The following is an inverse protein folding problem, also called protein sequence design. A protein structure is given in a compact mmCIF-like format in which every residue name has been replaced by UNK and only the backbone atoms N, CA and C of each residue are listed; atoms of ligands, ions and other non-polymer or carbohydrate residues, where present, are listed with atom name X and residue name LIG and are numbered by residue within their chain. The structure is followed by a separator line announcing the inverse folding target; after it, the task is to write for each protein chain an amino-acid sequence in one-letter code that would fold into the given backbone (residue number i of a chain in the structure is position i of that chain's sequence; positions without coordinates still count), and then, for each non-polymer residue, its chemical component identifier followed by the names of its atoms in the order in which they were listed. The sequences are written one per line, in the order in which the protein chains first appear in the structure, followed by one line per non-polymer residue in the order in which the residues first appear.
data_IF_105693284769
#
_entry.id   IF_105693284769
#
_cell.length_a   1.000
_cell.length_b   1.000
_cell.length_c   1.000
_cell.angle_alpha   90.00
_cell.angle_beta   90.00
_cell.angle_gamma   90.00
#
_symmetry.space_group_name_H-M   'P 1'
#
loop_
_entity.id
_entity.type
_entity.pdbx_description
1 polymer ?
#
# COMPACT_ATOMS: atom_id res chain seq x y z
N UNK A 1 0.73 -13.02 4.12
CA UNK A 1 0.86 -12.52 5.38
C UNK A 1 2.53 -12.40 5.70
N UNK A 2 2.90 -11.42 6.16
CA UNK A 2 4.44 -11.30 6.30
C UNK A 2 4.83 -11.93 7.83
N UNK A 3 4.05 -11.97 8.72
CA UNK A 3 3.78 -13.19 9.71
C UNK A 3 2.21 -13.94 10.11
N UNK A 4 2.66 -14.72 10.09
CA UNK A 4 1.30 -15.84 10.61
C UNK A 4 0.72 -15.57 11.62
N UNK A 5 -0.52 -15.72 11.62
CA UNK A 5 -1.78 -15.56 12.06
C UNK A 5 -2.92 -15.72 11.67
N UNK A 6 -4.42 -15.56 12.65
CA UNK A 6 -5.70 -15.02 11.40
C UNK A 6 -5.49 -15.93 10.51
N UNK A 7 -6.08 -17.53 10.55
CA UNK A 7 -5.86 -18.07 9.74
C UNK A 7 -4.63 -18.64 8.54
N UNK A 8 -3.89 -17.76 9.16
CA UNK A 8 -2.35 -18.29 7.94
C UNK A 8 -1.53 -18.64 9.18
N UNK A 9 -1.06 -20.28 9.12
CA UNK A 9 -0.21 -20.68 9.96
C UNK A 9 1.36 -20.73 10.07
N UNK A 10 1.86 -20.43 8.56
CA UNK A 10 3.06 -19.41 8.96
C UNK A 10 3.02 -18.39 7.65
N UNK A 11 4.12 -17.59 7.78
CA UNK A 11 4.51 -15.91 7.22
C UNK A 11 5.57 -16.12 6.57
N UNK A 12 5.56 -15.19 5.99
CA UNK A 12 7.07 -15.21 4.75
C UNK A 12 7.88 -15.34 5.77
N UNK A 13 8.39 -14.09 6.55
CA UNK A 13 9.30 -14.37 7.68
C UNK A 13 9.32 -15.78 8.44
N UNK A 14 8.79 -16.52 9.00
CA UNK A 14 8.72 -17.65 9.78
C UNK A 14 9.49 -18.75 8.45
N UNK A 15 8.63 -19.05 7.08
CA UNK A 15 9.06 -19.28 6.36
C UNK A 15 10.73 -19.36 5.52
N UNK A 16 10.90 -17.68 5.08
CA UNK A 16 12.30 -17.39 5.21
C UNK A 16 13.27 -18.02 6.13
N UNK A 17 13.26 -17.61 7.71
CA UNK A 17 13.65 -18.29 8.28
C UNK A 17 14.21 -19.88 8.42
N UNK A 18 13.20 -20.48 8.40
CA UNK A 18 13.23 -22.32 8.36
C UNK A 18 14.19 -22.49 6.84
N UNK A 19 13.69 -21.84 5.73
CA UNK A 19 14.48 -21.95 4.83
C UNK A 19 16.41 -22.07 5.06
N UNK A 20 16.36 -20.77 5.09
CA UNK A 20 18.13 -20.37 5.07
C UNK A 20 18.48 -21.01 6.29
N UNK A 21 18.08 -20.97 7.37
CA UNK A 21 18.49 -21.41 8.56
C UNK A 21 19.28 -20.04 9.50
N UNK A 22 18.79 -18.77 8.96
CA UNK A 22 19.64 -17.37 9.30
C UNK A 22 18.57 -16.84 10.13
N UNK A 23 19.26 -15.91 10.87
CA UNK A 23 17.91 -14.43 11.62
C UNK A 23 17.79 -13.76 10.30
N UNK A 24 16.69 -13.55 10.16
CA UNK A 24 15.85 -12.45 9.07
C UNK A 24 14.83 -11.87 10.12
N UNK A 25 15.00 -10.71 9.74
CA UNK A 25 14.10 -9.77 10.56
C UNK A 25 13.47 -8.97 9.48
N UNK A 26 12.44 -8.30 9.63
CA UNK A 26 11.55 -7.50 9.30
C UNK A 26 12.04 -5.78 9.37
N UNK A 27 11.71 -5.27 8.08
CA UNK A 27 12.79 -3.93 7.98
C UNK A 27 11.16 -3.24 8.32
N UNK A 28 10.07 -3.51 7.10
CA UNK A 28 8.64 -2.70 7.56
C UNK A 28 7.78 -3.76 7.08
N UNK A 29 6.64 -3.25 6.99
CA UNK A 29 5.46 -4.39 6.11
C UNK A 29 4.38 -4.09 5.04
N UNK A 30 4.24 -4.63 4.27
CA UNK A 30 3.28 -4.69 3.44
C UNK A 30 1.88 -4.77 4.31
N UNK A 31 0.16 -4.50 3.54
CA UNK A 31 -0.85 -5.16 3.86
C UNK A 31 -0.62 -6.47 3.63
N UNK A 32 -1.73 -6.75 4.10
CA UNK A 32 -1.99 -8.47 3.27
C UNK A 32 -2.16 -8.51 1.93
N UNK A 33 -3.04 -7.27 1.23
CA UNK A 33 -3.35 -8.05 0.29
C UNK A 33 -2.45 -6.93 -0.78
N UNK A 34 -1.62 -6.11 -0.64
CA UNK A 34 -0.77 -5.30 -1.12
C UNK A 34 0.53 -6.41 -1.11
N UNK A 35 1.30 -6.32 -2.44
CA UNK A 35 2.17 -7.16 -3.33
C UNK A 35 2.95 -6.19 -3.23
N UNK A 36 4.41 -6.60 -3.80
CA UNK A 36 6.02 -5.88 -4.52
C UNK A 36 6.78 -6.31 -3.67
N UNK A 37 7.61 -4.88 -3.27
CA UNK A 37 9.10 -4.99 -2.80
C UNK A 37 8.50 -5.12 -1.19
N UNK A 38 9.90 -5.80 -0.68
CA UNK A 38 9.26 -6.09 1.17
C UNK A 38 11.25 -6.04 1.26
N UNK A 39 11.64 -5.12 2.26
CA UNK A 39 13.09 -5.43 2.92
C UNK A 39 13.26 -5.92 3.92
N UNK A 40 13.96 -7.61 4.39
CA UNK A 40 14.42 -8.09 5.46
C UNK A 40 15.44 -7.79 5.48
N UNK A 41 16.19 -8.01 6.80
CA UNK A 41 17.76 -7.40 7.55
C UNK A 41 17.89 -8.61 7.60
N UNK A 42 19.49 -9.20 7.23
CA UNK A 42 19.94 -10.31 7.68
C UNK A 42 21.17 -10.35 8.97
N UNK A 43 21.49 -9.07 9.22
CA UNK A 43 21.95 -8.53 10.57
C UNK A 43 20.82 -7.53 11.20
N UNK A 44 21.25 -7.77 12.98
CA UNK A 44 21.01 -6.70 13.44
C UNK A 44 21.30 -5.60 13.64
N UNK A 45 22.52 -5.28 12.73
CA UNK A 45 23.15 -3.58 12.95
C UNK A 45 22.31 -3.19 11.39
N UNK A 46 22.48 -3.99 10.80
CA UNK A 46 21.62 -3.34 9.34
C UNK A 46 20.09 -2.74 9.82
N UNK A 47 19.57 -4.10 10.20
CA UNK A 47 17.93 -3.63 10.67
C UNK A 47 17.86 -2.28 11.76
N UNK A 48 18.44 -1.88 12.52
CA UNK A 48 18.84 -0.70 13.43
C UNK A 48 19.02 0.85 12.47
N UNK A 49 20.01 0.41 11.24
CA UNK A 49 20.37 1.77 10.72
C UNK A 49 18.92 1.52 9.62
N UNK A 50 18.34 0.17 9.11
CA UNK A 50 17.35 0.68 7.95
C UNK A 50 16.19 1.61 8.79
N UNK A 51 15.82 1.14 10.09
CA UNK A 51 14.92 1.75 11.12
C UNK A 51 15.11 3.42 11.11
N UNK A 52 16.36 3.35 11.42
CA UNK A 52 16.59 4.71 11.55
C UNK A 52 16.42 5.24 9.97
N UNK A 53 16.72 5.17 9.10
CA UNK A 53 16.11 5.79 7.81
C UNK A 53 14.78 5.98 7.35
N UNK A 54 13.96 5.13 7.83
CA UNK A 54 12.74 4.70 8.10
C UNK A 54 11.78 5.80 9.04
N UNK A 55 12.59 6.11 9.95
CA UNK A 55 11.53 6.84 10.70
C UNK A 55 12.44 8.51 10.76
N UNK A 56 13.57 8.33 9.97
CA UNK A 56 14.02 10.09 9.62
C UNK A 56 13.23 10.56 8.17
N UNK A 57 12.28 9.68 7.42
CA UNK A 57 11.93 10.05 6.05
C UNK A 57 12.89 9.69 5.35
N UNK A 58 14.02 9.24 4.84
CA UNK A 58 15.25 9.32 4.18
C UNK A 58 14.38 7.92 3.49
N UNK A 59 13.30 6.77 3.26
CA UNK A 59 13.42 5.92 2.26
C UNK A 59 12.32 6.28 1.51
N UNK A 60 12.52 6.33 0.64
CA UNK A 60 11.48 6.59 -0.71
C UNK A 60 10.87 4.95 -1.31
N UNK A 61 9.82 5.50 -0.55
CA UNK A 61 8.12 4.07 -0.69
C UNK A 61 7.58 4.80 -2.43
N UNK A 62 7.78 3.66 -3.78
CA UNK A 62 6.59 3.81 -4.53
C UNK A 62 6.09 2.82 -4.57
N UNK A 63 4.71 2.99 -5.19
CA UNK A 63 3.57 1.80 -5.48
C UNK A 63 3.07 2.31 -6.44
N UNK A 64 2.64 1.30 -7.22
CA UNK A 64 1.61 1.49 -8.66
C UNK A 64 0.25 0.97 -7.83
N UNK A 65 -1.01 1.52 -8.33
CA UNK A 65 -2.46 1.33 -8.31
C UNK A 65 -2.87 1.40 -9.28
N UNK A 66 -4.27 1.08 -9.47
CA UNK A 66 -5.29 0.85 -10.54
C UNK A 66 -6.52 1.27 -9.61
N UNK A 67 -7.36 2.73 -9.74
CA UNK A 67 -7.59 3.67 -9.16
C UNK A 67 -9.28 3.94 -9.97
N UNK A 68 -10.39 3.67 -9.39
CA UNK A 68 -11.44 4.08 -9.73
C UNK A 68 -11.24 5.71 -10.49
N UNK A 69 -12.24 5.85 -12.01
CA UNK A 69 -12.47 7.44 -12.45
C UNK A 69 -11.01 8.36 -13.26
N UNK A 70 -11.33 8.29 -13.73
CA UNK A 70 -10.01 9.35 -14.48
C UNK A 70 -9.53 10.57 -13.67
N UNK A 71 -8.35 9.98 -13.35
CA UNK A 71 -7.37 11.12 -12.46
C UNK A 71 -6.86 12.02 -13.51
N UNK A 72 -7.02 13.50 -13.11
CA UNK A 72 -6.18 14.93 -13.53
C UNK A 72 -5.01 14.38 -13.85
N UNK A 73 -3.98 14.65 -15.37
CA UNK A 73 -2.57 14.45 -15.44
C UNK A 73 -1.73 15.30 -14.40
N UNK A 74 -2.29 16.18 -13.66
CA UNK A 74 -1.31 17.18 -12.90
C UNK A 74 -1.41 15.55 -10.98
N UNK A 75 -0.46 15.57 -10.76
CA UNK A 75 0.40 15.41 -9.42
C UNK A 75 -0.77 15.75 -8.32
N UNK A 76 -1.47 14.92 -7.67
CA UNK A 76 -2.21 15.36 -6.17
C UNK A 76 -1.87 14.84 -4.92
N UNK A 77 -1.45 15.86 -4.15
CA UNK A 77 -0.83 15.86 -3.00
C UNK A 77 -2.38 15.68 -1.91
N UNK A 78 -2.32 14.18 -1.04
CA UNK A 78 -3.29 13.89 -0.24
C UNK A 78 -2.53 14.12 1.33
N UNK A 79 -2.58 15.41 1.72
CA UNK A 79 -1.95 15.90 3.36
C UNK A 79 -3.36 15.55 3.94
N UNK A 80 -3.93 14.71 4.47
CA UNK A 80 -4.93 14.08 5.16
C UNK A 80 -4.82 13.41 6.98
N UNK A 81 -4.40 13.70 8.07
CA UNK A 81 -4.26 12.33 8.90
C UNK A 81 -5.15 11.55 9.25
N UNK A 82 -4.40 9.98 9.55
CA UNK A 82 -5.08 9.20 9.79
C UNK A 82 -5.15 8.18 10.78
N UNK A 83 -6.26 8.55 12.02
CA UNK A 83 -6.83 7.76 12.81
C UNK A 83 -6.99 6.37 12.43
N UNK A 84 -6.17 5.22 13.12
CA UNK A 84 -6.65 4.19 13.15
C UNK A 84 -7.50 3.47 14.05
N UNK A 85 -8.38 2.64 14.10
CA UNK A 85 -9.04 1.64 15.42
C UNK A 85 -8.58 0.21 15.09
N UNK A 86 -9.47 -0.50 15.22
CA UNK A 86 -8.71 -2.10 15.59
C UNK A 86 -9.35 -2.61 14.35
N UNK A 87 -10.29 -2.00 13.79
CA UNK A 87 -10.55 -2.57 12.46
C UNK A 87 -10.26 -1.79 11.34
N UNK A 88 -10.18 -0.79 11.07
CA UNK A 88 -10.40 0.23 9.81
C UNK A 88 -9.26 1.87 10.57
N UNK A 89 -8.90 2.25 9.74
CA UNK A 89 -8.10 3.31 9.24
C UNK A 89 -8.91 4.18 8.65
N UNK A 90 -9.34 5.84 9.33
CA UNK A 90 -10.08 7.08 8.50
C UNK A 90 -8.95 7.97 8.92
N UNK A 91 -10.01 8.87 8.05
CA UNK A 91 -8.93 10.60 7.64
C UNK A 91 -9.94 10.92 8.97
N UNK A 92 -9.21 11.79 9.71
CA UNK A 92 -9.81 12.25 11.21
C UNK A 92 -8.35 13.39 11.59
N UNK A 93 -8.90 14.06 12.03
CA UNK A 93 -7.67 15.25 12.56
C UNK A 93 -7.25 14.89 13.91
N UNK A 94 -8.13 14.07 14.93
CA UNK A 94 -7.10 13.25 15.83
C UNK A 94 -6.24 12.02 15.49
N UNK A 95 -6.07 11.82 14.05
CA UNK A 95 -4.95 10.89 13.24
C UNK A 95 -3.72 11.59 13.38
N UNK A 96 -2.29 10.24 13.19
CA UNK A 96 -1.43 10.73 12.45
C UNK A 96 -1.12 11.07 11.11
N UNK A 97 -0.12 12.20 11.61
CA UNK A 97 0.27 12.93 10.27
C UNK A 97 0.16 12.08 8.65
N UNK A 98 -0.15 12.14 7.78
CA UNK A 98 0.00 11.35 6.95
C UNK A 98 0.08 11.87 5.03
N UNK A 99 0.60 11.87 4.59
CA UNK A 99 1.38 12.41 3.05
C UNK A 99 1.28 11.15 2.21
N UNK A 100 0.60 11.47 1.31
CA UNK A 100 0.70 10.65 -0.56
C UNK A 100 0.52 11.58 -1.41
N UNK A 101 1.64 11.19 -2.08
CA UNK A 101 1.47 12.24 -3.86
C UNK A 101 1.63 10.98 -4.74
N UNK A 102 -0.15 11.24 -5.40
CA UNK A 102 -0.62 10.32 -6.20
C UNK A 102 0.09 10.93 -7.78
N UNK A 103 0.54 9.99 -8.44
CA UNK A 103 0.86 10.58 -10.39
C UNK A 103 0.45 9.82 -11.04
N UNK A 104 -0.46 10.64 -11.80
CA UNK A 104 -1.41 9.50 -13.22
C UNK A 104 -0.70 9.18 -13.86
N UNK A 105 -0.52 8.24 -14.67
CA UNK A 105 0.29 7.35 -15.27
C UNK A 105 -0.51 7.21 -16.39
N UNK A 106 -1.26 6.94 -16.65
CA UNK A 106 -2.68 6.16 -17.41
C UNK A 106 -3.70 6.44 -17.08
N UNK A 107 -4.76 6.80 -18.14
CA UNK A 107 -6.38 7.10 -18.06
C UNK A 107 -6.77 5.81 -19.13
N UNK A 108 -7.95 4.96 -18.56
CA UNK A 108 -8.74 3.75 -19.07
C UNK A 108 -10.03 4.72 -18.94
N UNK A 109 -10.43 4.44 -20.25
CA UNK A 109 -11.78 5.17 -20.56
C UNK A 109 -12.62 4.13 -21.42
N UNK A 110 -13.50 3.39 -21.07
CA UNK A 110 -15.06 2.82 -21.88
C UNK A 110 -15.91 3.50 -21.58
N UNK A 111 -17.13 2.70 -22.05
CA UNK A 111 -18.69 2.85 -21.73
C UNK A 111 -19.08 2.40 -20.78
N UNK A 112 -18.16 1.33 -20.60
CA UNK A 112 -19.00 0.41 -18.98
C UNK A 112 -17.68 0.70 -18.15
N UNK A 113 -16.23 1.30 -17.84
CA UNK A 113 -15.75 2.20 -16.76
C UNK A 113 -14.79 3.25 -17.13
N UNK A 114 -14.49 3.93 -16.10
CA UNK A 114 -13.21 4.67 -15.91
C UNK A 114 -12.63 4.22 -14.70
N UNK A 115 -10.92 4.52 -15.48
CA UNK A 115 -9.74 4.21 -14.52
C UNK A 115 -8.64 4.55 -14.59
N UNK A 116 -7.72 4.82 -13.70
CA UNK A 116 -6.32 5.19 -13.78
C UNK A 116 -5.43 5.12 -13.16
N UNK A 117 -4.53 4.34 -13.73
CA UNK A 117 -2.96 3.68 -13.77
C UNK A 117 -2.28 5.16 -12.67
N UNK A 118 -1.84 4.79 -11.59
CA UNK A 118 -1.59 5.93 -10.48
C UNK A 118 -0.03 5.10 -10.13
N UNK A 119 1.64 5.74 -10.24
CA UNK A 119 2.18 6.04 -9.09
C UNK A 119 1.86 6.71 -7.58
N UNK A 120 2.12 6.21 -6.81
CA UNK A 120 2.38 6.80 -5.46
C UNK A 120 3.38 6.66 -4.65
N UNK A 121 3.96 7.79 -4.17
CA UNK A 121 4.87 7.85 -3.41
C UNK A 121 4.08 8.48 -1.85
N UNK A 122 4.98 7.70 -0.94
CA UNK A 122 4.24 8.32 0.43
C UNK A 122 5.44 8.57 1.03
N UNK A 123 5.62 9.72 1.93
CA UNK A 123 6.35 9.88 3.21
C UNK A 123 6.63 9.50 3.97
N UNK A 124 4.86 9.23 4.81
CA UNK A 124 4.86 8.28 6.15
C UNK A 124 4.13 6.96 5.56
N UNK A 125 3.80 6.13 6.70
CA UNK A 125 3.95 4.89 6.34
C UNK A 125 2.39 4.42 7.33
N UNK A 126 1.28 4.77 7.63
CA UNK A 126 0.59 4.39 8.35
C UNK A 126 -0.39 3.67 7.75
N UNK A 127 -1.25 3.16 8.51
CA UNK A 127 -1.86 1.47 8.21
C UNK A 127 -2.87 1.79 6.77
N UNK A 128 -3.08 1.19 5.72
CA UNK A 128 -3.52 1.15 4.83
C UNK A 128 -3.63 2.99 4.63
N UNK A 129 -2.33 3.65 4.05
CA UNK A 129 -2.60 4.72 3.96
C UNK A 129 -2.60 4.93 2.75
N UNK A 130 -2.12 4.72 1.53
CA UNK A 130 -2.41 4.99 -0.25
C UNK A 130 -4.11 4.52 -0.27
N UNK A 131 -4.73 3.45 0.40
CA UNK A 131 -6.34 3.13 0.49
C UNK A 131 -7.14 4.12 0.82
N UNK A 132 -6.61 4.56 2.35
CA UNK A 132 -7.56 5.22 2.73
C UNK A 132 -7.36 6.76 2.10
N UNK A 133 -6.27 7.59 1.37
CA UNK A 133 -5.87 8.68 1.20
C UNK A 133 -7.11 8.32 -0.31
N UNK A 134 -6.69 7.91 -0.87
CA UNK A 134 -6.61 7.17 -2.50
C UNK A 134 -8.48 7.17 -2.84
N UNK A 135 -9.28 6.65 -1.49
CA UNK A 135 -10.49 6.62 -1.48
C UNK A 135 -11.05 8.11 -0.72
N UNK A 136 -10.25 8.77 0.22
CA UNK A 136 -10.32 9.99 0.65
C UNK A 136 -10.44 10.98 -0.65
N UNK A 137 -10.02 10.56 -1.69
CA UNK A 137 -9.55 11.89 -2.79
C UNK A 137 -10.38 11.20 -4.00
N UNK A 138 -11.74 10.24 -3.82
CA UNK A 138 -12.59 9.88 -4.29
C UNK A 138 -12.06 9.03 -5.76
N UNK A 139 -11.43 8.27 -5.56
CA UNK A 139 -10.55 7.37 -6.31
C UNK A 139 -10.30 6.17 -5.92
N UNK A 140 -11.28 5.22 -4.96
CA UNK A 140 -10.43 4.09 -4.59
C UNK A 140 -10.27 3.08 -5.64
N UNK A 141 -9.13 2.25 -4.65
CA UNK A 141 -8.92 1.04 -5.35
C UNK A 141 -8.87 0.31 -5.89
N UNK A 142 -9.26 -0.36 -7.02
CA UNK A 142 -9.30 -1.69 -7.28
C UNK A 142 -9.55 -3.03 -6.74
N UNK A 143 -10.66 -3.60 -6.11
CA UNK A 143 -10.40 -4.58 -5.65
C UNK A 143 -9.78 -4.56 -4.05
N UNK A 144 -10.26 -3.54 -3.64
CA UNK A 144 -9.98 -3.22 -1.86
C UNK A 144 -11.29 -3.51 -1.35
N UNK A 145 -11.00 -4.62 -0.25
CA UNK A 145 -12.08 -5.18 0.20
C UNK A 145 -12.81 -4.10 1.26
N UNK A 146 -11.98 -3.03 1.73
CA UNK A 146 -12.34 -2.31 2.78
C UNK A 146 -12.61 -0.60 2.56
N UNK A 147 -11.94 0.00 1.74
CA UNK A 147 -12.26 0.86 0.97
C UNK A 147 -12.35 1.37 -0.28
N UNK A 148 -12.89 0.24 -1.14
CA UNK A 148 -13.32 -0.16 -2.63
C UNK A 148 -14.51 0.44 -3.18
N UNK A 149 -14.83 0.20 -4.12
CA UNK A 149 -16.30 0.73 -4.55
C UNK A 149 -16.70 -0.85 -5.36
N UNK A 150 -18.22 -0.82 -4.97
CA UNK A 150 -18.56 -2.50 -5.24
C UNK A 150 -18.72 -2.50 -6.50
N UNK A 151 -19.18 -1.59 -7.32
CA UNK A 151 -19.59 -1.91 -8.90
C UNK A 151 -18.13 -2.08 -9.37
N UNK A 152 -17.65 -1.24 -9.21
CA UNK A 152 -16.03 -0.89 -10.15
C UNK A 152 -15.54 -2.03 -9.60
N UNK A 153 -15.89 -2.46 -8.42
CA UNK A 153 -15.03 -3.84 -8.00
C UNK A 153 -15.62 -5.20 -8.91
N UNK A 154 -16.67 -4.76 -9.40
CA UNK A 154 -17.84 -6.56 -10.16
C UNK A 154 -16.60 -6.19 -11.56
N UNK A 155 -16.57 -4.55 -11.96
CA UNK A 155 -16.27 -4.53 -13.56
C UNK A 155 -15.09 -4.68 -13.25
N UNK A 156 -13.89 -4.51 -12.73
CA UNK A 156 -12.67 -5.45 -12.57
C UNK A 156 -12.19 -6.66 -12.70
N UNK A 157 -13.35 -7.12 -11.70
CA UNK A 157 -13.48 -8.87 -11.57
C UNK A 157 -13.97 -9.74 -12.58
N UNK A 158 -15.01 -8.85 -13.75
CA UNK A 158 -15.22 -9.66 -14.94
C UNK A 158 -14.14 -9.16 -15.85
N UNK A 159 -13.17 -8.39 -16.05
CA UNK A 159 -12.17 -8.42 -16.58
C UNK A 159 -10.89 -8.92 -15.89
N UNK A 160 -11.02 -9.86 -14.90
CA UNK A 160 -10.09 -10.88 -14.35
C UNK A 160 -9.28 -10.30 -13.48
N UNK A 161 -9.42 -9.05 -12.92
CA UNK A 161 -8.92 -8.27 -11.82
C UNK A 161 -9.53 -8.89 -10.30
N UNK A 162 -8.80 -9.87 -10.04
CA UNK A 162 -9.20 -10.82 -8.50
C UNK A 162 -8.66 -10.44 -7.58
N UNK A 163 -7.37 -9.44 -7.31
CA UNK A 163 -6.81 -9.00 -5.89
C UNK A 163 -6.81 -7.28 -6.09
N UNK A 164 -6.41 -6.65 -4.63
CA UNK A 164 -6.29 -5.59 -4.55
C UNK A 164 -5.05 -5.22 -5.55
N UNK A 165 -5.21 -4.17 -6.75
CA UNK A 165 -4.29 -3.17 -7.33
C UNK A 165 -3.23 -2.35 -6.96
N UNK A 166 -2.68 -2.66 -5.63
CA UNK A 166 -1.45 -2.03 -5.16
C UNK A 166 -0.57 -2.85 -4.74
N UNK A 167 0.49 -2.28 -5.79
CA UNK A 167 2.10 -2.83 -5.42
C UNK A 167 3.15 -2.18 -5.08
N UNK A 168 4.14 -2.34 -3.95
CA UNK A 168 4.93 -1.51 -3.90
C UNK A 168 5.90 -1.56 -5.22
N UNK A 169 6.08 -0.96 -5.58
CA UNK A 169 6.87 -1.32 -6.78
C UNK A 169 8.34 -0.77 -6.89
N UNK A 170 8.81 -0.10 -5.57
CA UNK A 170 10.26 0.65 -5.31
C UNK A 170 10.31 0.92 -4.08
N UNK A 171 11.89 0.65 -3.56
CA UNK A 171 12.35 1.26 -2.00
C UNK A 171 13.76 1.62 -2.60
N UNK A 172 14.05 2.60 -2.20
CA UNK A 172 15.34 3.29 -2.22
C UNK A 172 15.22 3.78 -0.88
N UNK A 173 16.98 3.58 -0.84
CA UNK A 173 17.64 3.93 1.01
C UNK A 173 18.98 3.58 0.65
#
# INVERSE_FOLDING_TARGET
AVHGGNNVSIGLVEALKAKYKKPIELVHRLDRSTSGCLILAKKRSVLKALHEQLTQHQMEKRYVALVQGSWSKKRHTVDAPIYQNSRYSVIDSKGKESLSHFHPLKNFHNDEFSASLVEVVIETGRTHQIRVHAKHADHPIAQDDKYGDREFDAQMKAKGLNRLFLHAKALTF
#
